data_IF_363165255845
#
_entry.id   IF_363165255845
#
_cell.length_a   1.000
_cell.length_b   1.000
_cell.length_c   1.000
_cell.angle_alpha   90.00
_cell.angle_beta   90.00
_cell.angle_gamma   90.00
#
_symmetry.space_group_name_H-M   'P 1'
#
loop_
_entity.id
_entity.type
_entity.pdbx_description
1 polymer ?
#
# COMPACT_ATOMS: atom_id res chain seq x y z
N UNK A 1 0.32 18.01 -25.66
CA UNK A 1 -0.93 17.87 -24.33
C UNK A 1 -0.12 18.03 -23.34
N UNK A 2 -0.53 18.88 -22.87
CA UNK A 2 0.71 19.24 -21.17
C UNK A 2 -0.49 18.60 -20.13
N UNK A 3 -0.07 17.51 -19.42
CA UNK A 3 -0.65 16.20 -18.52
C UNK A 3 -0.82 17.80 -17.25
N UNK A 4 -2.54 17.83 -17.26
CA UNK A 4 -2.02 18.49 -15.64
C UNK A 4 -2.42 17.46 -14.52
N UNK A 5 -2.03 17.40 -13.26
CA UNK A 5 -1.27 16.97 -12.35
C UNK A 5 -2.63 17.61 -11.19
N UNK A 6 -2.78 16.00 -10.30
CA UNK A 6 -4.34 16.89 -9.16
C UNK A 6 -3.57 16.47 -8.11
N UNK A 7 -3.69 17.09 -7.21
CA UNK A 7 -4.35 16.71 -5.64
C UNK A 7 -5.71 16.69 -5.42
N UNK A 8 -5.98 16.10 -4.21
CA UNK A 8 -6.72 15.65 -3.19
C UNK A 8 -6.43 17.50 -2.27
N UNK A 9 -7.65 18.26 -2.64
CA UNK A 9 -7.88 19.47 -1.39
C UNK A 9 -7.64 18.87 -0.14
N UNK A 10 -7.17 19.29 0.89
CA UNK A 10 -6.62 19.29 2.15
C UNK A 10 -6.20 17.65 2.51
N UNK A 11 -6.08 17.01 1.24
CA UNK A 11 -5.31 15.55 1.46
C UNK A 11 -6.00 14.28 1.49
N UNK A 12 -5.70 13.34 1.27
CA UNK A 12 -6.18 12.09 0.73
C UNK A 12 -7.13 11.62 1.96
N UNK A 13 -7.33 12.07 3.07
CA UNK A 13 -8.53 11.80 4.05
C UNK A 13 -9.57 12.32 4.07
N UNK A 14 -9.64 13.83 3.09
CA UNK A 14 -11.20 14.22 2.76
C UNK A 14 -11.89 13.07 1.71
N UNK A 15 -11.34 12.28 0.73
CA UNK A 15 -12.09 11.66 0.29
C UNK A 15 -12.30 10.09 0.87
N UNK A 16 -11.74 9.82 1.57
CA UNK A 16 -12.02 8.76 2.62
C UNK A 16 -13.22 9.14 3.28
N UNK A 17 -13.60 10.11 3.75
CA UNK A 17 -14.22 10.89 4.76
C UNK A 17 -15.74 10.93 3.95
N UNK A 18 -15.68 11.92 2.73
CA UNK A 18 -16.60 11.61 1.87
C UNK A 18 -17.10 10.31 1.32
N UNK A 19 -16.08 9.30 1.25
CA UNK A 19 -16.60 7.94 0.82
C UNK A 19 -17.43 7.00 2.07
N UNK A 20 -16.57 7.23 2.80
CA UNK A 20 -17.06 6.85 4.36
C UNK A 20 -18.93 7.14 4.64
N UNK A 21 -18.87 8.67 4.22
CA UNK A 21 -20.45 9.44 4.55
C UNK A 21 -21.32 8.66 3.50
N UNK A 22 -20.77 8.65 2.29
CA UNK A 22 -21.78 7.83 1.00
C UNK A 22 -22.20 6.21 1.66
N UNK A 23 -20.95 5.53 1.67
CA UNK A 23 -21.73 4.56 2.51
C UNK A 23 -22.82 4.63 2.81
N UNK A 24 -22.44 5.61 4.20
CA UNK A 24 -23.15 5.25 5.33
C UNK A 24 -24.88 5.59 4.94
N UNK A 25 -25.21 7.31 3.91
CA UNK A 25 -26.30 7.27 3.72
C UNK A 25 -26.99 6.44 2.71
N UNK A 26 -26.47 5.45 2.24
CA UNK A 26 -27.09 4.67 1.12
C UNK A 26 -27.19 3.70 2.00
N UNK A 27 -28.61 2.86 1.92
CA UNK A 27 -29.60 1.30 2.47
C UNK A 27 -28.58 0.47 2.26
N UNK A 28 -26.97 0.65 2.25
CA UNK A 28 -26.33 -0.60 2.49
C UNK A 28 -26.41 -0.93 3.52
N UNK A 29 -25.89 -2.45 4.13
CA UNK A 29 -25.89 -3.33 5.25
C UNK A 29 -24.39 -3.29 4.67
N UNK A 30 -23.30 -2.38 5.09
CA UNK A 30 -22.21 -2.34 5.12
C UNK A 30 -21.74 -1.31 6.18
N UNK A 31 -20.79 -3.03 7.00
CA UNK A 31 -20.45 -2.62 8.64
C UNK A 31 -18.77 -2.37 7.94
N UNK A 32 -18.30 -1.69 9.17
CA UNK A 32 -17.12 -1.31 9.06
C UNK A 32 -16.61 -1.49 10.06
N UNK A 33 -15.37 -2.16 10.55
CA UNK A 33 -15.11 -3.22 11.67
C UNK A 33 -13.14 -2.62 11.31
N UNK A 34 -13.43 -1.84 12.76
CA UNK A 34 -11.79 -1.22 12.57
C UNK A 34 -11.32 -1.90 14.02
N UNK A 35 -9.57 -1.84 13.82
CA UNK A 35 -8.95 -2.29 15.39
C UNK A 35 -9.40 -4.30 15.34
N UNK A 36 -9.51 -4.56 14.17
CA UNK A 36 -10.13 -6.40 13.91
C UNK A 36 -8.53 -6.66 13.14
N UNK A 37 -7.97 -7.00 13.70
CA UNK A 37 -6.93 -7.87 12.70
C UNK A 37 -7.45 -9.58 12.41
N UNK A 38 -7.09 -9.69 11.05
CA UNK A 38 -7.65 -10.98 10.54
C UNK A 38 -6.03 -11.95 10.63
N UNK A 39 -6.30 -13.18 11.08
CA UNK A 39 -5.45 -13.78 11.06
C UNK A 39 -5.23 -15.15 10.20
N UNK A 40 -6.24 -15.29 9.94
CA UNK A 40 -6.70 -16.93 8.98
C UNK A 40 -7.81 -16.84 8.75
N UNK A 41 -8.21 -17.19 6.82
CA UNK A 41 -8.75 -17.19 6.36
C UNK A 41 -9.02 -19.06 5.94
N UNK A 42 -9.94 -19.56 6.34
CA UNK A 42 -10.13 -21.50 6.25
C UNK A 42 -11.45 -21.14 5.26
N UNK A 43 -10.89 -22.89 3.86
CA UNK A 43 -12.57 -22.27 3.39
C UNK A 43 -12.67 -24.06 3.85
N UNK A 44 -13.95 -23.45 4.29
CA UNK A 44 -15.34 -24.87 4.80
C UNK A 44 -15.31 -25.48 3.32
N UNK A 45 -14.87 -26.79 3.00
CA UNK A 45 -15.36 -27.74 1.97
C UNK A 45 -15.81 -28.83 2.63
N UNK A 46 -16.66 -28.99 1.62
CA UNK A 46 -17.67 -30.57 1.70
C UNK A 46 -17.38 -31.70 0.42
N UNK A 47 -16.77 -31.95 0.71
CA UNK A 47 -15.93 -33.18 -0.89
C UNK A 47 -14.63 -32.30 -1.58
N UNK A 48 -15.33 -31.79 -2.78
CA UNK A 48 -15.11 -30.61 -3.68
C UNK A 48 -15.11 -29.45 -3.30
N UNK A 49 -16.68 -29.83 -3.06
CA UNK A 49 -17.25 -28.31 -2.77
C UNK A 49 -17.38 -27.05 -1.63
N UNK A 50 -16.80 -25.66 -1.76
CA UNK A 50 -16.75 -24.81 -1.05
C UNK A 50 -17.92 -24.57 -0.25
N UNK A 51 -18.46 -24.55 0.75
CA UNK A 51 -20.01 -24.25 1.33
C UNK A 51 -19.63 -23.24 1.80
N UNK A 52 -18.73 -22.65 2.79
CA UNK A 52 -18.52 -21.42 3.74
C UNK A 52 -17.02 -20.71 3.71
N UNK A 53 -16.99 -19.51 3.71
CA UNK A 53 -14.96 -19.05 4.50
C UNK A 53 -15.14 -18.80 5.90
N UNK A 54 -14.58 -19.15 6.90
CA UNK A 54 -14.46 -19.58 8.09
C UNK A 54 -13.44 -18.38 8.10
N UNK A 55 -13.51 -16.89 9.01
CA UNK A 55 -12.47 -15.61 9.00
C UNK A 55 -12.06 -15.88 10.42
N UNK A 56 -10.70 -15.87 11.15
CA UNK A 56 -10.22 -16.22 12.70
C UNK A 56 -9.35 -14.61 12.52
N UNK A 57 -9.74 -14.33 13.65
CA UNK A 57 -9.02 -12.78 13.45
C UNK A 57 -8.88 -12.30 15.32
N UNK A 58 -8.56 -11.06 15.64
CA UNK A 58 -8.41 -10.69 17.09
C UNK A 58 -8.81 -9.31 17.08
N UNK A 59 -9.78 -9.05 18.09
CA UNK A 59 -10.55 -7.43 18.47
C UNK A 59 -9.38 -7.18 19.18
N UNK A 60 -8.55 -5.87 18.55
CA UNK A 60 -7.24 -5.84 19.10
C UNK A 60 -8.42 -4.26 20.41
N UNK A 61 -9.42 -3.64 19.97
CA UNK A 61 -10.25 -3.28 20.88
C UNK A 61 -10.95 -3.63 22.65
N UNK A 62 -11.76 -4.82 22.72
CA UNK A 62 -12.04 -5.46 22.95
C UNK A 62 -11.21 -6.63 24.06
N UNK A 63 -9.68 -6.88 23.25
CA UNK A 63 -8.75 -8.07 23.83
C UNK A 63 -9.17 -9.52 23.23
N UNK A 64 -9.56 -9.53 22.45
CA UNK A 64 -10.19 -11.02 22.58
C UNK A 64 -10.42 -11.38 21.38
N UNK A 65 -10.35 -12.77 20.84
CA UNK A 65 -10.29 -13.25 19.65
C UNK A 65 -12.01 -13.25 18.70
N UNK A 66 -11.87 -13.71 17.69
CA UNK A 66 -12.94 -12.86 17.19
C UNK A 66 -13.19 -14.43 16.23
N UNK A 67 -14.41 -14.85 15.93
CA UNK A 67 -14.57 -15.90 14.39
C UNK A 67 -15.90 -15.33 13.73
N UNK A 68 -16.00 -15.35 12.38
CA UNK A 68 -16.94 -14.97 11.47
C UNK A 68 -16.65 -16.18 10.48
N UNK A 69 -18.35 -16.27 9.83
CA UNK A 69 -18.18 -17.41 8.61
C UNK A 69 -19.07 -16.47 7.36
N UNK A 70 -18.99 -16.56 6.25
CA UNK A 70 -19.13 -15.31 5.02
C UNK A 70 -19.01 -16.46 3.84
N UNK A 71 -19.95 -16.09 3.19
CA UNK A 71 -20.28 -16.51 2.04
C UNK A 71 -19.24 -16.26 0.96
N UNK A 72 -18.21 -14.87 0.94
CA UNK A 72 -17.21 -14.87 0.11
C UNK A 72 -15.91 -13.76 1.19
N UNK A 73 -14.88 -13.67 0.21
CA UNK A 73 -14.02 -12.83 1.08
C UNK A 73 -13.02 -11.70 -0.62
N UNK A 74 -13.16 -10.94 0.02
CA UNK A 74 -12.03 -10.21 -1.15
C UNK A 74 -11.08 -9.61 -0.46
N UNK A 75 -9.65 -10.30 -0.48
CA UNK A 75 -8.27 -10.11 0.36
C UNK A 75 -7.46 -8.63 -0.38
N UNK A 76 -8.00 -7.60 0.20
CA UNK A 76 -7.48 -6.33 -0.03
C UNK A 76 -6.53 -5.66 0.40
N UNK A 77 -5.27 -6.64 0.75
CA UNK A 77 -4.00 -6.20 1.42
C UNK A 77 -3.21 -6.88 0.44
N UNK A 78 -1.56 -6.73 0.55
CA UNK A 78 -0.35 -7.09 0.03
C UNK A 78 -0.38 -8.53 -0.60
N UNK A 79 -0.33 -9.12 -1.46
CA UNK A 79 0.06 -10.36 -1.86
C UNK A 79 0.49 -11.12 -0.93
N UNK A 80 2.04 -10.96 -0.18
CA UNK A 80 2.40 -11.43 0.69
C UNK A 80 1.70 -11.32 1.61
N UNK A 81 0.93 -10.73 2.13
CA UNK A 81 0.16 -10.70 3.36
C UNK A 81 -1.31 -11.73 3.10
N UNK A 82 -1.73 -11.48 1.71
CA UNK A 82 -2.85 -12.20 1.70
C UNK A 82 -2.22 -13.91 1.42
N UNK A 83 -1.09 -14.27 0.96
CA UNK A 83 -0.34 -15.90 1.17
C UNK A 83 -0.26 -15.57 2.88
N UNK A 84 -0.08 -15.07 3.75
CA UNK A 84 -0.06 -15.16 5.27
C UNK A 84 -1.41 -15.58 5.93
N UNK A 85 -2.45 -15.45 5.32
CA UNK A 85 -3.61 -15.12 5.50
C UNK A 85 -4.72 -16.50 5.41
N UNK A 86 -4.28 -17.29 3.59
CA UNK A 86 -4.68 -18.33 3.44
C UNK A 86 -4.15 -19.85 3.41
N UNK A 87 -4.50 -20.69 3.78
CA UNK A 87 -3.93 -22.18 3.61
C UNK A 87 -3.35 -22.61 2.25
N UNK A 88 -2.17 -23.40 2.08
CA UNK A 88 -1.03 -23.52 1.12
C UNK A 88 -1.83 -24.33 -0.02
N UNK A 89 -2.74 -24.84 0.55
CA UNK A 89 -3.51 -25.67 -0.58
C UNK A 89 -4.38 -24.84 -1.37
N UNK A 90 -4.78 -23.65 -1.41
CA UNK A 90 -5.56 -22.90 -2.09
C UNK A 90 -4.49 -22.52 -3.33
N UNK A 91 -5.03 -22.90 -4.76
CA UNK A 91 -4.54 -22.58 -6.15
C UNK A 91 -3.31 -21.00 -5.95
N UNK A 92 -4.62 -20.15 -5.50
CA UNK A 92 -4.30 -18.80 -5.66
C UNK A 92 -2.46 -18.59 -4.77
N UNK A 93 -2.29 -19.25 -3.57
CA UNK A 93 -1.03 -19.04 -2.53
C UNK A 93 -0.31 -19.24 -3.41
N UNK A 94 0.21 -20.16 -4.24
CA UNK A 94 1.88 -20.10 -5.24
C UNK A 94 1.58 -18.48 -6.38
N UNK A 95 0.85 -18.38 -6.39
CA UNK A 95 0.72 -17.04 -7.50
C UNK A 95 0.98 -15.86 -6.22
N UNK A 96 0.62 -15.69 -5.58
CA UNK A 96 0.82 -14.17 -4.28
C UNK A 96 2.29 -14.39 -4.06
N UNK A 97 2.81 -15.60 -3.93
CA UNK A 97 3.72 -15.81 -3.25
C UNK A 97 5.05 -15.06 -4.45
N UNK A 98 4.24 -15.64 -5.98
CA UNK A 98 5.55 -14.88 -6.81
C UNK A 98 5.51 -12.94 -7.19
N UNK A 99 4.99 -12.55 -5.88
CA UNK A 99 4.86 -11.27 -6.22
C UNK A 99 5.95 -10.61 -5.45
N UNK A 100 7.40 -10.02 -5.58
CA UNK A 100 8.18 -10.02 -4.67
C UNK A 100 8.07 -8.53 -4.15
N UNK A 101 8.64 -8.24 -2.93
CA UNK A 101 8.27 -7.01 -2.31
C UNK A 101 9.71 -6.13 -1.41
N UNK A 102 9.82 -5.12 -2.17
CA UNK A 102 10.91 -4.68 -1.80
C UNK A 102 10.89 -3.50 -0.38
N UNK A 103 11.59 -3.66 0.66
CA UNK A 103 11.42 -2.55 1.88
C UNK A 103 11.52 -1.21 1.33
N UNK A 104 11.45 -0.14 1.98
CA UNK A 104 11.04 1.09 1.57
C UNK A 104 11.23 2.01 2.77
N UNK A 105 12.43 3.05 3.60
CA UNK A 105 12.11 3.98 4.74
C UNK A 105 11.69 5.05 4.36
N UNK A 106 10.68 5.52 4.05
CA UNK A 106 9.71 6.68 4.29
C UNK A 106 10.15 7.72 5.42
N UNK A 107 11.06 8.76 5.31
CA UNK A 107 11.26 9.67 6.11
C UNK A 107 10.32 11.14 6.41
N UNK A 108 9.49 11.36 7.48
CA UNK A 108 8.82 12.73 7.19
C UNK A 108 9.73 13.48 8.05
N UNK A 109 9.88 14.86 7.04
CA UNK A 109 10.98 15.58 7.75
C UNK A 109 11.28 17.38 7.68
N UNK A 110 12.09 17.87 7.60
CA UNK A 110 12.23 19.33 7.52
C UNK A 110 13.42 19.80 7.00
N UNK A 111 13.97 18.97 6.26
CA UNK A 111 16.06 19.05 6.84
C UNK A 111 15.90 19.37 4.70
N UNK A 112 16.32 20.73 4.56
CA UNK A 112 16.46 20.97 3.25
C UNK A 112 18.04 20.81 2.72
N UNK A 113 19.05 20.05 3.39
CA UNK A 113 20.23 19.45 2.98
C UNK A 113 19.59 18.13 1.60
N UNK A 114 18.33 17.49 1.25
CA UNK A 114 18.62 16.85 0.85
C UNK A 114 17.60 17.30 -0.61
N UNK A 115 17.36 18.55 -0.64
CA UNK A 115 16.95 19.33 -1.68
C UNK A 115 18.57 19.72 -2.90
N UNK A 116 17.74 20.19 -3.89
CA UNK A 116 18.88 20.66 -4.87
C UNK A 116 19.69 22.07 -3.66
N UNK A 117 20.78 22.26 -4.15
CA UNK A 117 20.95 23.37 -3.39
C UNK A 117 20.22 24.79 -3.99
N UNK A 118 20.32 25.10 -5.17
CA UNK A 118 19.35 25.90 -5.96
C UNK A 118 17.85 25.78 -5.79
N UNK A 119 17.24 26.67 -4.60
CA UNK A 119 15.75 26.60 -4.82
C UNK A 119 15.23 26.75 -5.95
N UNK A 120 15.41 27.38 -6.95
CA UNK A 120 14.77 27.61 -8.45
C UNK A 120 14.42 26.22 -8.89
N UNK A 121 15.31 25.20 -9.00
CA UNK A 121 15.42 23.84 -9.59
C UNK A 121 14.48 23.03 -8.71
N UNK A 122 13.90 23.51 -7.73
CA UNK A 122 13.36 22.39 -6.84
C UNK A 122 12.10 21.73 -7.42
N UNK A 123 11.90 20.74 -7.49
CA UNK A 123 10.33 20.00 -8.15
C UNK A 123 9.52 19.23 -6.99
N UNK A 124 8.18 19.09 -7.27
CA UNK A 124 7.52 18.21 -6.59
C UNK A 124 8.30 17.10 -6.01
N UNK A 125 8.72 16.33 -7.09
CA UNK A 125 9.51 15.06 -7.06
C UNK A 125 11.37 15.62 -7.23
N UNK A 126 11.75 14.86 -6.26
CA UNK A 126 13.71 14.96 -6.83
C UNK A 126 14.19 13.75 -6.39
N UNK A 127 15.03 13.67 -7.47
CA UNK A 127 15.83 12.24 -7.61
C UNK A 127 16.73 12.60 -7.42
N UNK A 128 17.91 12.53 -6.68
CA UNK A 128 19.13 12.08 -5.96
C UNK A 128 19.90 10.48 -6.24
N UNK A 129 20.78 10.57 -7.34
CA UNK A 129 21.59 9.67 -7.66
C UNK A 129 22.91 10.13 -6.59
N UNK A 130 23.58 9.02 -5.97
CA UNK A 130 24.52 8.89 -5.09
C UNK A 130 25.55 9.12 -6.94
N UNK A 131 26.16 9.85 -7.05
CA UNK A 131 27.53 9.96 -8.30
C UNK A 131 28.41 9.06 -7.73
N UNK A 132 28.57 7.58 -7.86
CA UNK A 132 29.55 7.01 -7.42
C UNK A 132 29.93 6.68 -8.95
N UNK A 133 31.45 6.81 -9.36
CA UNK A 133 31.91 6.03 -11.11
C UNK A 133 31.78 4.81 -11.75
N UNK A 134 30.67 4.29 -10.69
CA UNK A 134 30.22 2.61 -11.10
C UNK A 134 29.53 3.30 -11.77
N UNK A 135 28.92 1.99 -12.74
CA UNK A 135 28.37 1.97 -14.15
C UNK A 135 26.46 1.56 -13.87
N UNK A 136 26.29 1.42 -12.35
CA UNK A 136 24.81 1.29 -11.54
C UNK A 136 24.69 2.04 -10.34
N UNK A 137 24.19 3.10 -10.43
CA UNK A 137 23.81 3.82 -8.99
C UNK A 137 23.23 2.45 -8.13
N UNK A 138 24.05 2.49 -6.91
CA UNK A 138 23.43 1.11 -5.61
C UNK A 138 21.85 1.52 -5.27
N UNK A 139 21.72 2.70 -5.00
CA UNK A 139 20.71 3.70 -4.00
C UNK A 139 19.58 4.63 -4.70
N UNK A 140 18.74 4.44 -5.40
CA UNK A 140 17.90 6.14 -5.87
C UNK A 140 17.35 6.18 -4.54
N UNK A 141 17.38 7.85 -4.27
CA UNK A 141 16.68 8.73 -3.02
C UNK A 141 16.02 9.59 -3.90
N UNK A 142 14.42 9.29 -3.72
CA UNK A 142 13.68 10.35 -3.57
C UNK A 142 13.27 11.10 -2.77
N UNK A 143 13.20 12.71 -2.79
CA UNK A 143 12.61 13.30 -1.75
C UNK A 143 11.42 14.00 -2.61
N UNK A 144 10.36 14.14 -2.04
CA UNK A 144 8.86 14.77 -2.29
C UNK A 144 8.75 16.27 -1.11
N UNK A 145 8.70 17.14 -2.61
CA UNK A 145 8.74 18.53 -1.59
C UNK A 145 6.79 18.85 -1.51
N UNK A 146 6.34 18.48 -0.13
CA UNK A 146 5.00 18.17 0.51
C UNK A 146 4.78 19.71 -0.26
N UNK A 147 4.82 20.81 -0.17
CA UNK A 147 4.40 22.08 -0.09
C UNK A 147 3.99 22.54 -1.49
N UNK A 148 4.78 21.71 -2.23
CA UNK A 148 4.16 21.56 -3.71
C UNK A 148 2.83 20.58 -4.14
N UNK A 149 3.44 19.44 -3.45
CA UNK A 149 1.94 18.56 -3.93
C UNK A 149 0.75 18.68 -3.16
N UNK A 150 0.54 19.67 -1.99
CA UNK A 150 -0.69 19.82 -1.46
C UNK A 150 -0.38 21.12 -0.88
N UNK A 151 -1.73 21.85 -0.37
CA UNK A 151 -1.62 22.96 0.00
C UNK A 151 -1.48 22.87 1.58
N UNK A 152 -0.30 22.49 1.90
CA UNK A 152 0.03 22.93 3.25
C UNK A 152 0.02 24.38 4.29
N UNK A 153 -1.22 24.17 5.56
CA UNK A 153 -0.93 25.87 6.07
C UNK A 153 0.17 25.71 6.71
N UNK A 154 1.32 26.14 6.34
CA UNK A 154 2.90 26.22 7.28
C UNK A 154 3.69 27.02 5.96
N UNK A 155 4.36 27.75 6.80
CA UNK A 155 5.85 27.98 6.08
C UNK A 155 6.82 27.62 5.80
N UNK A 156 6.72 26.48 6.76
CA UNK A 156 8.24 25.55 6.57
C UNK A 156 7.83 24.49 5.62
N UNK A 157 9.32 24.33 5.11
CA UNK A 157 9.02 23.05 4.48
C UNK A 157 9.31 21.80 4.80
N UNK A 158 8.50 21.23 3.98
CA UNK A 158 8.05 19.68 4.60
C UNK A 158 8.17 18.88 3.48
N UNK A 159 8.82 17.26 3.77
CA UNK A 159 9.69 16.48 2.21
C UNK A 159 9.52 14.98 3.33
N UNK A 160 9.18 14.46 2.46
CA UNK A 160 9.11 13.19 2.10
C UNK A 160 10.06 12.57 1.84
N UNK A 161 11.39 11.81 2.55
CA UNK A 161 12.38 11.47 1.22
C UNK A 161 12.43 9.77 1.57
N UNK A 162 12.38 8.89 0.43
CA UNK A 162 12.34 7.34 0.41
C UNK A 162 13.88 7.38 0.29
N UNK A 163 14.53 6.13 1.16
CA UNK A 163 15.56 5.80 1.11
C UNK A 163 17.04 6.38 0.83
N UNK A 164 16.54 7.63 2.18
CA UNK A 164 17.93 8.71 2.48
C UNK A 164 18.78 8.12 2.03
N UNK A 165 19.86 8.20 1.06
CA UNK A 165 21.37 8.38 0.94
C UNK A 165 22.18 9.34 1.87
N UNK A 166 21.85 10.26 2.62
CA UNK A 166 22.13 11.18 3.55
C UNK A 166 21.31 11.39 5.06
N UNK A 167 22.43 11.31 5.97
CA UNK A 167 21.60 11.62 7.26
C UNK A 167 21.09 12.86 7.05
N UNK A 168 19.59 12.61 7.55
CA UNK A 168 18.51 13.13 7.78
C UNK A 168 19.02 14.14 9.09
N UNK A 169 18.98 15.42 9.94
CA UNK A 169 19.47 15.78 11.16
C UNK A 169 18.05 15.50 12.07
N UNK A 170 18.32 14.70 13.39
CA UNK A 170 17.60 14.07 13.80
C UNK A 170 16.17 15.23 14.46
N UNK A 171 16.71 16.06 14.53
CA UNK A 171 15.72 17.42 15.30
C UNK A 171 14.82 17.75 13.97
N UNK A 172 15.21 17.42 12.62
CA UNK A 172 14.32 17.98 11.76
C UNK A 172 13.47 16.38 11.37
N UNK A 173 13.50 15.39 11.82
CA UNK A 173 12.76 14.23 11.91
C UNK A 173 11.95 14.59 12.16
N UNK A 174 10.61 14.01 11.38
CA UNK A 174 8.76 14.27 12.36
C UNK A 174 8.23 12.93 12.44
N UNK A 175 8.84 11.98 11.64
CA UNK A 175 8.58 10.35 11.36
C UNK A 175 8.68 9.64 10.50
N UNK A 176 9.71 8.57 10.90
CA UNK A 176 10.33 7.59 10.02
C UNK A 176 9.28 6.16 10.09
N UNK A 177 9.12 5.38 8.85
CA UNK A 177 7.90 4.67 8.43
C UNK A 177 8.47 3.60 7.27
N UNK A 178 8.62 2.01 8.05
CA UNK A 178 8.55 1.23 6.69
C UNK A 178 7.80 0.54 6.11
N UNK A 179 7.57 0.86 4.86
CA UNK A 179 7.01 0.28 4.02
C UNK A 179 7.31 -0.90 3.43
N UNK A 180 6.50 -1.52 2.32
CA UNK A 180 6.90 -2.72 1.76
C UNK A 180 6.11 -2.50 0.04
N UNK A 181 6.96 -2.49 -0.87
CA UNK A 181 6.16 -2.31 -2.33
C UNK A 181 6.54 -3.17 -2.85
N UNK A 182 5.77 -3.74 -3.76
CA UNK A 182 5.55 -4.26 -4.94
C UNK A 182 6.61 -4.42 -6.26
N UNK A 183 7.48 -5.20 -6.74
CA UNK A 183 8.66 -5.25 -7.50
C UNK A 183 7.75 -5.54 -8.43
N UNK A 184 7.78 -4.81 -9.81
CA UNK A 184 6.85 -4.77 -10.91
C UNK A 184 8.49 -5.94 -12.08
N UNK A 185 8.47 -6.92 -11.81
CA UNK A 185 9.40 -7.91 -12.49
C UNK A 185 8.58 -8.30 -13.59
N UNK A 186 9.04 -9.09 -14.59
CA UNK A 186 8.42 -9.97 -15.60
C UNK A 186 7.84 -10.89 -14.97
N UNK A 187 8.14 -11.43 -13.88
CA UNK A 187 7.68 -12.44 -12.95
C UNK A 187 5.73 -12.21 -12.62
N UNK A 188 6.27 -10.89 -11.91
CA UNK A 188 5.19 -9.86 -11.51
C UNK A 188 4.25 -9.72 -12.16
N UNK A 189 4.63 -8.94 -13.43
CA UNK A 189 3.59 -8.62 -14.75
C UNK A 189 2.94 -10.01 -15.17
N UNK A 190 3.24 -11.16 -15.37
CA UNK A 190 3.39 -12.43 -15.53
C UNK A 190 2.32 -12.82 -14.62
N UNK A 191 2.00 -12.90 -13.33
CA UNK A 191 1.69 -13.13 -12.26
C UNK A 191 0.54 -12.40 -12.09
N UNK A 192 0.29 -11.05 -12.33
CA UNK A 192 -0.95 -10.44 -12.59
C UNK A 192 -2.46 -10.75 -13.74
N UNK A 193 -1.15 -11.35 -14.72
CA UNK A 193 -2.57 -12.10 -15.73
C UNK A 193 -3.53 -13.36 -15.55
N UNK A 194 -2.29 -13.89 -14.99
CA UNK A 194 -2.55 -15.39 -14.25
C UNK A 194 -3.88 -14.85 -13.30
N UNK A 195 -3.92 -14.12 -12.41
CA UNK A 195 -4.97 -13.71 -11.59
C UNK A 195 -6.44 -13.37 -12.03
N UNK A 196 -6.07 -12.98 -13.04
CA UNK A 196 -8.08 -13.33 -13.98
C UNK A 196 -8.29 -14.80 -13.82
N UNK A 197 -7.84 -15.66 -13.88
CA UNK A 197 -8.42 -16.93 -14.10
C UNK A 197 -8.66 -17.35 -12.80
N UNK A 198 -8.31 -16.74 -11.58
CA UNK A 198 -8.70 -17.49 -10.11
C UNK A 198 -9.15 -16.61 -9.79
N UNK A 199 -9.61 -15.53 -9.82
CA UNK A 199 -10.48 -14.66 -9.19
C UNK A 199 -12.62 -15.23 -9.30
N UNK A 200 -12.29 -14.75 -7.86
CA UNK A 200 -13.76 -16.07 -7.64
C UNK A 200 -13.86 -17.38 -7.40
N UNK A 201 -12.51 -17.82 -7.56
CA UNK A 201 -12.52 -19.55 -7.37
C UNK A 201 -12.24 -19.33 -6.07
N UNK A 202 -13.33 -20.65 -5.37
CA UNK A 202 -13.44 -20.86 -4.09
C UNK A 202 -14.21 -19.16 -3.56
N UNK A 203 -15.00 -18.75 -4.26
CA UNK A 203 -15.37 -17.80 -3.63
C UNK A 203 -14.41 -16.35 -2.89
N UNK A 204 -13.14 -16.57 -3.02
CA UNK A 204 -12.00 -15.72 -2.74
C UNK A 204 -11.79 -14.68 -4.05
N UNK A 205 -11.65 -13.45 -3.79
CA UNK A 205 -11.33 -12.36 -4.92
C UNK A 205 -9.94 -11.13 -4.11
N UNK A 206 -9.33 -11.26 -5.11
CA UNK A 206 -8.16 -10.32 -4.51
C UNK A 206 -8.00 -8.93 -5.29
N UNK A 207 -7.85 -7.71 -4.31
CA UNK A 207 -7.75 -6.71 -4.73
C UNK A 207 -6.56 -6.02 -4.47
N UNK A 208 -6.13 -4.63 -5.20
CA UNK A 208 -4.70 -4.02 -4.86
C UNK A 208 -3.92 -3.62 -6.04
N UNK A 209 -3.12 -2.33 -5.34
CA UNK A 209 -2.42 -1.76 -6.46
C UNK A 209 -1.23 -2.82 -6.81
N UNK A 210 -1.09 -4.28 -6.69
CA UNK A 210 0.09 -4.89 -7.17
C UNK A 210 -0.74 -5.78 -8.19
N UNK A 211 -1.44 -6.19 -8.66
CA UNK A 211 -2.42 -6.19 -9.49
C UNK A 211 -2.55 -5.41 -10.91
N UNK A 212 -2.23 -4.12 -10.70
CA UNK A 212 -2.41 -3.72 -11.93
C UNK A 212 -1.00 -2.96 -12.17
N UNK A 213 -0.53 -0.93 -12.05
CA UNK A 213 0.66 -0.54 -11.91
C UNK A 213 0.88 0.11 -10.91
N UNK A 214 0.67 -0.16 -9.69
CA UNK A 214 0.68 0.29 -8.66
C UNK A 214 0.35 1.33 -8.02
N UNK A 215 -1.02 2.16 -9.10
CA UNK A 215 -1.51 3.25 -8.14
C UNK A 215 -3.09 2.97 -7.78
N UNK A 216 -3.91 3.80 -7.50
CA UNK A 216 -4.87 3.82 -7.38
C UNK A 216 -6.26 3.09 -8.46
N UNK A 217 -5.71 2.45 -9.35
CA UNK A 217 -6.68 1.48 -10.45
C UNK A 217 -7.78 0.79 -9.99
#
# INVERSE_FOLDING_TARGET
>A
NHFEWYSIRNGSKTYLDKFLKKIKTEKNNIEINLNKEVKKVSFLKDGSSLKKIKILGFDNKKNSPFQIVVDGVVLACHSNQSAKLIENEEPSFKLLKRIKYQENTATLHSDESLMPVRKSVWSAWNYISASTSSARPTSLTVTYWMNSLQELITKKNIFVTLNANQTIKEEKIFREMSYEHPLFDFEAIRTQSEFNNIQGINHHWFAGSWLGYGFHE
#
